data_IF_285592830844
#
_entry.id   IF_285592830844
#
_cell.length_a   1.000
_cell.length_b   1.000
_cell.length_c   1.000
_cell.angle_alpha   90.00
_cell.angle_beta   90.00
_cell.angle_gamma   90.00
#
_symmetry.space_group_name_H-M   'P 1'
#
loop_
_entity.id
_entity.type
_entity.pdbx_description
1 polymer ?
#
# COMPACT_ATOMS: atom_id res chain seq x y z
N UNK A 1 -31.22 -9.32 -36.69
CA UNK A 1 -31.02 -9.80 -35.36
C UNK A 1 -31.01 -9.15 -34.28
N UNK A 2 -31.41 -8.55 -32.89
CA UNK A 2 -30.93 -7.99 -31.92
C UNK A 2 -30.17 -8.43 -31.27
N UNK A 3 -28.45 -8.32 -30.62
CA UNK A 3 -28.29 -8.81 -30.37
C UNK A 3 -28.25 -8.31 -28.70
N UNK A 4 -28.61 -9.06 -27.71
CA UNK A 4 -29.25 -8.61 -26.35
C UNK A 4 -28.00 -8.29 -25.33
N UNK A 5 -27.74 -7.29 -24.81
CA UNK A 5 -27.13 -6.24 -23.96
C UNK A 5 -26.66 -7.81 -22.74
N UNK A 6 -24.93 -7.26 -22.97
CA UNK A 6 -24.49 -8.29 -21.75
C UNK A 6 -24.48 -7.66 -20.53
N UNK A 7 -24.80 -7.80 -19.21
CA UNK A 7 -25.13 -7.37 -17.90
C UNK A 7 -23.86 -7.72 -17.57
N UNK A 8 -23.14 -7.06 -16.89
CA UNK A 8 -21.73 -7.49 -16.04
C UNK A 8 -22.02 -7.07 -15.02
N UNK A 9 -22.07 -8.36 -13.85
CA UNK A 9 -22.60 -8.44 -13.10
C UNK A 9 -21.25 -8.14 -12.07
N UNK A 10 -20.96 -6.65 -11.48
CA UNK A 10 -20.33 -5.69 -10.64
C UNK A 10 -20.63 -6.55 -9.15
N UNK A 11 -20.12 -8.12 -8.91
CA UNK A 11 -19.87 -8.24 -7.10
C UNK A 11 -19.20 -7.45 -6.06
N UNK A 12 -19.98 -5.80 -5.66
CA UNK A 12 -18.99 -5.40 -4.84
C UNK A 12 -19.50 -5.66 -3.47
N UNK A 13 -18.21 -6.48 -2.85
CA UNK A 13 -18.82 -7.15 -1.55
C UNK A 13 -18.64 -6.48 -0.48
N UNK A 14 -19.70 -6.95 0.33
CA UNK A 14 -20.93 -5.80 1.68
C UNK A 14 -19.66 -5.67 2.13
N UNK A 15 -18.86 -5.20 3.05
CA UNK A 15 -18.65 -5.08 4.37
C UNK A 15 -19.04 -3.80 5.28
N UNK A 16 -18.98 -4.15 6.50
CA UNK A 16 -20.29 -3.74 7.43
C UNK A 16 -20.12 -2.29 8.19
N UNK A 17 -20.48 -1.95 8.57
CA UNK A 17 -20.95 -0.68 9.36
C UNK A 17 -19.95 -0.80 10.88
N UNK A 18 -19.56 0.23 11.08
CA UNK A 18 -19.22 0.32 12.53
C UNK A 18 -18.43 2.18 12.24
N UNK A 19 -18.91 2.79 12.78
CA UNK A 19 -18.32 4.21 13.22
C UNK A 19 -17.24 5.02 12.58
N UNK A 20 -18.19 6.40 12.24
CA UNK A 20 -17.99 7.55 11.92
C UNK A 20 -16.51 8.39 12.22
N UNK A 21 -15.39 7.61 11.71
CA UNK A 21 -14.10 8.21 11.66
C UNK A 21 -13.40 8.73 10.25
N UNK A 22 -13.67 10.24 9.85
CA UNK A 22 -13.27 10.39 8.52
C UNK A 22 -11.62 10.12 8.90
N UNK A 23 -11.19 8.59 8.64
CA UNK A 23 -9.42 8.24 8.28
C UNK A 23 -9.91 8.59 6.96
N UNK A 24 -9.09 9.65 6.22
CA UNK A 24 -8.88 9.57 5.21
C UNK A 24 -7.97 8.30 3.97
N UNK A 25 -8.74 7.17 4.01
CA UNK A 25 -8.63 5.67 3.94
C UNK A 25 -8.11 5.95 2.26
N UNK A 26 -7.24 5.70 2.14
CA UNK A 26 -6.39 5.93 0.53
C UNK A 26 -7.35 4.98 -0.24
N UNK A 27 -7.79 4.70 -0.93
CA UNK A 27 -8.56 3.97 -1.61
C UNK A 27 -7.80 3.54 -2.81
N UNK A 28 -6.83 2.18 -2.85
CA UNK A 28 -6.39 1.29 -3.44
C UNK A 28 -6.91 0.93 -5.15
N UNK A 29 -6.58 1.72 -6.09
CA UNK A 29 -7.13 0.97 -7.46
C UNK A 29 -6.19 0.17 -8.41
N UNK A 30 -7.01 -0.41 -8.98
CA UNK A 30 -6.37 -1.32 -10.33
C UNK A 30 -6.53 -0.46 -11.71
N UNK A 31 -5.72 -0.25 -12.06
CA UNK A 31 -5.56 0.25 -13.68
C UNK A 31 -4.90 -0.81 -14.76
N UNK A 32 -6.06 -1.47 -15.57
CA UNK A 32 -5.86 -2.76 -16.29
C UNK A 32 -6.76 -2.09 -17.79
N UNK A 33 -5.67 -2.58 -18.80
CA UNK A 33 -5.65 -2.70 -20.12
C UNK A 33 -5.44 -3.82 -20.72
N UNK A 34 -6.78 -3.58 -21.99
CA UNK A 34 -6.80 -5.72 -22.48
C UNK A 34 -6.58 -6.72 -22.01
N UNK A 35 -6.89 -6.78 -20.85
CA UNK A 35 -6.59 -7.94 -19.72
C UNK A 35 -5.14 -7.78 -18.94
N UNK A 36 -4.54 -6.49 -19.56
CA UNK A 36 -3.27 -6.55 -18.81
C UNK A 36 -3.31 -5.30 -17.73
N UNK A 37 -3.02 -5.72 -16.30
CA UNK A 37 -2.76 -5.21 -15.24
C UNK A 37 -1.22 -3.92 -15.22
N UNK A 38 -1.24 -2.27 -15.76
CA UNK A 38 -0.65 -1.75 -15.99
C UNK A 38 -0.43 -0.90 -14.34
N UNK A 39 -1.26 -1.12 -13.34
CA UNK A 39 -0.90 -0.28 -12.32
C UNK A 39 -1.61 -1.10 -11.49
N UNK A 40 -1.15 -1.08 -10.11
CA UNK A 40 -2.11 -1.57 -8.68
C UNK A 40 -1.52 -0.49 -7.83
N UNK A 41 -1.66 0.33 -7.54
CA UNK A 41 -1.90 1.56 -6.41
C UNK A 41 -1.85 0.52 -4.47
N UNK A 42 -2.47 -0.58 -4.60
CA UNK A 42 -2.29 -1.28 -3.68
C UNK A 42 -0.66 -2.20 -3.35
N UNK A 43 0.14 -1.69 -4.20
CA UNK A 43 1.34 -2.08 -4.39
C UNK A 43 2.42 -1.15 -3.85
N UNK A 44 3.36 -1.56 -3.24
CA UNK A 44 4.24 -0.82 -2.61
C UNK A 44 5.27 -0.33 -3.78
N UNK A 45 5.89 0.44 -4.30
CA UNK A 45 6.78 1.23 -5.24
C UNK A 45 8.15 0.89 -4.87
N UNK A 46 9.20 0.63 -6.03
CA UNK A 46 10.35 0.06 -5.28
C UNK A 46 11.02 1.35 -4.71
N UNK A 47 10.69 2.69 -5.15
CA UNK A 47 11.77 3.79 -4.17
C UNK A 47 11.12 3.92 -2.69
N UNK A 48 10.13 3.30 -2.60
CA UNK A 48 9.43 3.42 -1.17
C UNK A 48 9.97 2.69 -0.61
N UNK A 49 10.91 1.15 -0.36
CA UNK A 49 11.83 0.64 0.14
C UNK A 49 12.73 1.77 0.65
N UNK A 50 12.97 2.33 -0.37
CA UNK A 50 14.63 2.81 -0.02
C UNK A 50 14.25 4.18 1.13
N UNK A 51 13.21 4.09 1.47
CA UNK A 51 12.40 5.63 2.67
C UNK A 51 12.71 4.61 3.72
N UNK A 52 12.83 3.54 3.91
CA UNK A 52 12.96 2.46 5.19
C UNK A 52 14.39 2.46 5.87
N UNK A 53 15.39 3.06 4.70
CA UNK A 53 16.60 3.13 4.77
C UNK A 53 17.17 4.77 5.97
N UNK A 54 15.89 5.95 5.47
CA UNK A 54 15.83 6.54 6.09
C UNK A 54 15.16 6.70 7.40
N UNK A 55 14.22 5.71 7.92
CA UNK A 55 13.61 5.39 9.00
C UNK A 55 14.41 5.12 9.96
N UNK A 56 15.60 4.20 9.63
CA UNK A 56 16.36 3.25 10.47
C UNK A 56 17.52 3.86 10.45
N UNK A 57 18.06 4.93 9.65
CA UNK A 57 19.11 5.90 9.99
C UNK A 57 19.28 6.53 11.17
N UNK A 58 19.99 6.31 12.07
CA UNK A 58 20.09 7.20 13.20
C UNK A 58 20.45 8.67 12.72
N UNK A 59 21.38 8.92 11.87
CA UNK A 59 21.33 9.98 11.60
C UNK A 59 20.69 10.87 10.52
N UNK A 60 19.29 10.29 9.88
CA UNK A 60 18.28 10.55 8.97
C UNK A 60 17.34 12.00 10.37
N UNK A 61 17.57 13.55 9.83
CA UNK A 61 16.96 14.34 10.06
C UNK A 61 15.47 13.79 10.64
N UNK A 62 15.05 14.28 11.99
CA UNK A 62 14.19 14.51 12.41
C UNK A 62 12.47 14.76 11.76
N UNK A 63 12.81 15.93 10.99
CA UNK A 63 11.48 16.00 10.13
C UNK A 63 11.51 15.10 9.11
N UNK A 64 12.31 14.52 8.30
CA UNK A 64 12.34 13.91 7.22
C UNK A 64 11.91 12.37 8.06
N UNK A 65 12.36 12.28 8.95
CA UNK A 65 11.58 10.80 9.18
C UNK A 65 10.13 10.91 10.17
N UNK A 66 9.57 11.61 10.24
CA UNK A 66 8.06 12.37 10.94
C UNK A 66 7.24 12.48 9.46
N UNK A 67 7.72 12.95 8.35
CA UNK A 67 7.17 12.96 7.60
C UNK A 67 7.27 11.61 6.95
N UNK A 68 8.28 10.81 6.70
CA UNK A 68 7.86 9.52 6.26
C UNK A 68 7.31 8.18 7.19
N UNK A 69 7.02 8.78 8.83
CA UNK A 69 6.07 7.61 9.47
C UNK A 69 4.79 8.22 8.88
N UNK A 70 4.86 9.57 8.95
CA UNK A 70 3.05 9.83 8.58
C UNK A 70 2.74 9.60 6.94
N UNK A 71 3.10 9.53 6.07
CA UNK A 71 3.59 9.32 4.37
C UNK A 71 3.05 7.21 4.28
N UNK A 72 3.80 6.95 5.25
CA UNK A 72 3.14 5.43 5.18
C UNK A 72 1.82 5.15 6.55
N UNK A 73 1.99 5.99 7.63
CA UNK A 73 0.94 5.91 8.54
C UNK A 73 -0.60 5.92 7.27
N UNK A 74 -0.31 7.02 6.81
CA UNK A 74 -1.47 7.51 5.77
C UNK A 74 -2.17 6.17 4.61
N UNK A 75 -1.23 5.21 4.14
CA UNK A 75 -1.30 3.99 3.71
C UNK A 75 -1.69 2.96 4.78
N UNK A 76 -1.85 3.23 6.09
CA UNK A 76 -2.04 1.97 7.14
C UNK A 76 -1.05 1.34 7.27
N UNK A 77 0.32 1.56 7.25
CA UNK A 77 1.56 1.06 7.90
C UNK A 77 2.11 1.88 9.04
N UNK A 78 1.90 1.44 10.20
CA UNK A 78 1.98 2.47 11.40
C UNK A 78 3.33 2.07 12.47
N UNK A 79 3.89 0.96 11.53
CA UNK A 79 5.42 0.57 12.11
C UNK A 79 6.23 0.33 10.64
N UNK A 80 7.99 0.23 11.26
CA UNK A 80 8.51 -0.08 10.11
C UNK A 80 8.92 -1.38 10.03
N UNK A 81 8.29 -2.48 11.23
CA UNK A 81 8.18 -3.41 10.68
C UNK A 81 7.24 -4.64 10.15
N UNK A 82 5.92 -3.27 9.99
CA UNK A 82 5.34 -3.30 8.87
C UNK A 82 5.17 -2.62 7.46
N UNK A 83 6.16 -2.06 7.35
CA UNK A 83 6.07 -1.05 6.10
C UNK A 83 7.00 -2.98 5.59
N UNK A 84 8.51 -2.71 6.25
CA UNK A 84 9.15 -3.87 5.64
C UNK A 84 8.48 -5.80 5.23
N UNK A 85 7.26 -5.86 6.09
CA UNK A 85 6.32 -6.83 5.70
C UNK A 85 5.72 -6.70 4.83
N UNK A 86 5.39 -5.40 4.29
CA UNK A 86 4.37 -5.58 2.79
C UNK A 86 5.58 -5.18 1.79
N UNK A 87 6.51 -4.67 1.82
CA UNK A 87 7.84 -4.85 0.65
C UNK A 87 7.98 -6.21 0.65
N UNK A 88 7.85 -7.17 1.62
CA UNK A 88 8.56 -8.38 1.31
C UNK A 88 6.80 -9.27 0.61
N UNK A 89 5.98 -8.84 0.80
CA UNK A 89 4.46 -9.11 0.76
C UNK A 89 4.36 -9.07 -0.97
N UNK A 90 5.18 -7.86 -1.23
CA UNK A 90 4.70 -7.66 -2.77
C UNK A 90 6.22 -7.55 -3.63
N UNK A 91 6.80 -8.51 -2.74
CA UNK A 91 7.75 -9.19 -3.54
C UNK A 91 9.09 -8.37 -3.87
N UNK A 92 9.47 -7.19 -2.76
CA UNK A 92 10.92 -6.92 -2.88
C UNK A 92 11.59 -7.73 -1.64
N UNK A 93 12.84 -7.90 -2.48
CA UNK A 93 13.91 -8.17 -1.60
C UNK A 93 13.97 -7.32 0.15
N UNK A 94 13.87 -7.42 1.29
CA UNK A 94 13.98 -7.08 2.31
C UNK A 94 15.26 -7.99 3.15
N UNK A 95 16.20 -8.91 2.79
CA UNK A 95 17.06 -9.23 3.45
C UNK A 95 17.65 -8.13 4.07
N UNK A 96 18.35 -7.00 3.96
CA UNK A 96 18.83 -6.14 4.78
C UNK A 96 17.89 -5.73 5.81
N UNK A 97 16.85 -5.66 5.96
CA UNK A 97 15.99 -5.59 7.01
C UNK A 97 15.26 -6.47 7.94
N UNK A 98 15.51 -7.66 7.67
CA UNK A 98 14.94 -8.86 8.43
C UNK A 98 15.11 -8.81 9.78
N UNK A 99 16.02 -8.40 10.64
CA UNK A 99 15.81 -7.69 11.51
C UNK A 99 14.94 -7.01 12.93
N UNK A 100 14.43 -6.58 11.69
CA UNK A 100 13.12 -5.46 12.00
C UNK A 100 11.98 -6.41 12.48
N UNK A 101 12.00 -7.43 12.01
CA UNK A 101 10.64 -8.84 11.98
C UNK A 101 10.22 -9.08 13.55
N UNK A 102 11.48 -9.08 13.95
CA UNK A 102 11.82 -9.91 15.55
C UNK A 102 11.66 -9.31 16.38
#
# INVERSE_FOLDING_TARGET
MKFKHIVIATVATSALFIGDVTVHQAEASVIQQNGIILHDDSKMLEHEVTYIDYLVNPNTDQETKERLEQYFANQGLNSVAEIVSKAKQDGFDVTKYEYLLH
#
